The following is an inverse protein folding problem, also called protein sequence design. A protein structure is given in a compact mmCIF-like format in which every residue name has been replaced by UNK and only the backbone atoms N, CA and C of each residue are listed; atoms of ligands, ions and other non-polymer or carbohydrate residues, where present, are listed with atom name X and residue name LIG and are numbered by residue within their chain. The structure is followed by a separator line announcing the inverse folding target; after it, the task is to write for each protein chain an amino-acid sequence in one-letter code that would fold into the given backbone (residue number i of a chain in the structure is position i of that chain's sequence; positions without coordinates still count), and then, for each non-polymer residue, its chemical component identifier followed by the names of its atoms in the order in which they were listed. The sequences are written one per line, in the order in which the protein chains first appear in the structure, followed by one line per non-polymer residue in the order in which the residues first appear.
data_IF_665978532040
#
_entry.id   IF_665978532040
#
_cell.length_a   1.000
_cell.length_b   1.000
_cell.length_c   1.000
_cell.angle_alpha   90.00
_cell.angle_beta   90.00
_cell.angle_gamma   90.00
#
_symmetry.space_group_name_H-M   'P 1'
#
loop_
_entity.id
_entity.type
_entity.pdbx_description
1 polymer ?
#
# COMPACT_ATOMS: atom_id res chain seq x y z
N UNK A 1 -9.94 40.67 -12.96
CA UNK A 1 -8.54 40.13 -11.85
C UNK A 1 -9.02 39.72 -10.54
N UNK A 2 -8.54 38.26 -11.04
CA UNK A 2 -8.46 36.93 -9.59
C UNK A 2 -7.46 37.57 -8.96
N UNK A 3 -7.75 38.21 -7.58
CA UNK A 3 -6.31 38.52 -6.16
C UNK A 3 -7.28 37.60 -5.27
N UNK A 4 -5.98 36.96 -4.34
CA UNK A 4 -6.32 36.68 -3.29
C UNK A 4 -6.17 37.30 -2.12
N UNK A 5 -5.86 38.54 -2.62
CA UNK A 5 -6.00 39.80 -1.57
C UNK A 5 -6.99 40.52 -1.34
N UNK A 6 -7.43 40.91 -0.30
CA UNK A 6 -8.55 42.19 0.32
C UNK A 6 -8.36 43.56 -0.59
N UNK A 7 -9.54 43.61 -0.68
CA UNK A 7 -9.35 45.57 -1.68
C UNK A 7 -9.93 46.10 -0.92
N UNK A 8 -9.24 47.19 -0.52
CA UNK A 8 -9.76 48.40 0.32
C UNK A 8 -9.48 49.84 -0.10
N UNK A 9 -11.01 50.35 -0.73
CA UNK A 9 -10.81 51.39 -1.66
C UNK A 9 -11.49 52.63 -0.69
N UNK A 10 -10.44 53.41 0.08
CA UNK A 10 -10.76 54.91 1.17
C UNK A 10 -10.52 55.83 -0.08
N UNK A 11 -12.09 56.56 0.00
CA UNK A 11 -12.42 58.30 -0.57
C UNK A 11 -13.05 58.90 0.71
N UNK A 12 -12.98 59.91 0.57
CA UNK A 12 -13.63 61.16 1.46
C UNK A 12 -14.06 60.78 2.76
N UNK A 13 -13.28 59.94 3.67
CA UNK A 13 -13.32 58.92 4.98
C UNK A 13 -14.46 58.07 5.14
N UNK A 14 -14.99 57.22 4.24
CA UNK A 14 -15.16 56.40 3.23
C UNK A 14 -14.76 55.31 3.19
N UNK A 15 -14.60 54.03 3.98
CA UNK A 15 -13.89 52.60 3.51
C UNK A 15 -14.83 51.79 2.81
N UNK A 16 -14.63 51.10 1.70
CA UNK A 16 -15.13 49.97 1.57
C UNK A 16 -14.24 48.72 0.98
N UNK A 17 -14.30 47.40 1.58
CA UNK A 17 -13.69 46.38 1.56
C UNK A 17 -14.34 45.88 0.49
N UNK A 18 -13.35 44.72 -0.33
CA UNK A 18 -14.08 43.71 -0.79
C UNK A 18 -13.09 42.06 -0.38
N UNK A 19 -13.68 41.45 -0.41
CA UNK A 19 -13.21 40.12 -0.21
C UNK A 19 -12.67 39.64 -0.86
N UNK A 20 -11.51 38.84 -0.57
CA UNK A 20 -10.64 37.90 -1.80
C UNK A 20 -12.04 36.70 -2.39
N UNK A 21 -11.29 36.84 -3.99
CA UNK A 21 -12.24 36.32 -4.41
C UNK A 21 -13.37 36.93 -5.21
N UNK A 22 -13.71 38.25 -4.80
CA UNK A 22 -14.94 39.20 -5.82
C UNK A 22 -14.38 39.39 -7.19
N UNK A 23 -14.73 39.09 -8.47
CA UNK A 23 -14.59 39.50 -9.56
C UNK A 23 -15.29 40.65 -9.91
N UNK A 24 -14.75 41.88 -9.97
CA UNK A 24 -15.29 43.05 -10.91
C UNK A 24 -14.73 43.74 -12.15
N UNK A 25 -15.84 43.93 -12.80
CA UNK A 25 -15.40 44.70 -14.04
C UNK A 25 -14.86 46.15 -13.67
N UNK A 26 -13.38 46.04 -14.58
CA UNK A 26 -12.44 47.65 -14.18
C UNK A 26 -13.41 49.14 -14.43
N UNK A 27 -14.15 49.19 -15.11
CA UNK A 27 -15.64 49.84 -15.25
C UNK A 27 -16.24 50.30 -13.84
N UNK A 28 -16.60 49.46 -13.41
CA UNK A 28 -17.56 49.35 -12.09
C UNK A 28 -16.45 49.35 -10.88
N UNK A 29 -15.34 49.00 -10.86
CA UNK A 29 -14.21 49.62 -9.92
C UNK A 29 -14.02 51.21 -10.28
N UNK A 30 -13.92 51.64 -11.34
CA UNK A 30 -13.69 53.30 -11.57
C UNK A 30 -14.66 53.89 -11.14
N UNK A 31 -16.25 53.73 -11.65
CA UNK A 31 -17.12 54.23 -10.98
C UNK A 31 -17.26 54.09 -9.50
N UNK A 32 -17.01 53.20 -8.82
CA UNK A 32 -16.58 53.11 -7.78
C UNK A 32 -16.07 54.01 -6.69
N UNK A 33 -14.48 54.15 -7.15
CA UNK A 33 -13.59 55.42 -7.23
C UNK A 33 -13.88 56.36 -7.98
N UNK A 34 -14.75 56.78 -8.90
CA UNK A 34 -15.18 58.06 -9.24
C UNK A 34 -16.51 58.70 -8.36
N UNK A 35 -17.67 58.10 -7.27
CA UNK A 35 -18.30 58.28 -6.64
C UNK A 35 -19.83 58.13 -7.27
N UNK A 36 -19.75 57.35 -8.56
CA UNK A 36 -20.86 57.43 -9.32
C UNK A 36 -21.80 55.93 -8.26
N UNK A 37 -22.42 56.62 -6.97
CA UNK A 37 -23.88 55.57 -6.53
C UNK A 37 -24.64 55.18 -7.12
N UNK A 38 -24.73 54.01 -7.97
CA UNK A 38 -26.26 53.56 -8.45
C UNK A 38 -26.39 52.36 -7.60
N UNK A 39 -27.31 52.47 -6.71
CA UNK A 39 -27.57 50.92 -5.59
C UNK A 39 -28.44 50.17 -6.83
N UNK A 40 -28.14 49.50 -7.34
CA UNK A 40 -28.52 48.22 -7.76
C UNK A 40 -27.92 47.34 -6.66
N UNK A 41 -29.40 46.60 -5.99
CA UNK A 41 -29.59 45.73 -5.03
C UNK A 41 -28.62 44.22 -5.71
N UNK A 42 -27.59 43.77 -5.76
CA UNK A 42 -27.35 42.54 -5.67
C UNK A 42 -28.28 41.93 -5.79
N UNK A 43 -29.36 41.19 -6.89
CA UNK A 43 -29.92 39.86 -7.06
C UNK A 43 -29.24 38.78 -6.10
N UNK A 44 -29.58 38.42 -5.17
CA UNK A 44 -29.08 37.23 -4.51
C UNK A 44 -29.19 35.77 -5.44
N UNK A 45 -27.96 35.72 -6.24
CA UNK A 45 -27.92 34.66 -7.64
C UNK A 45 -27.13 33.48 -6.28
N UNK A 46 -28.23 32.66 -5.68
CA UNK A 46 -27.58 31.80 -4.61
C UNK A 46 -26.27 31.29 -5.80
N UNK A 47 -25.14 30.96 -4.90
CA UNK A 47 -23.84 30.41 -5.82
C UNK A 47 -24.10 28.98 -6.34
N UNK A 48 -24.37 28.72 -7.03
CA UNK A 48 -24.75 27.24 -8.05
C UNK A 48 -23.57 26.46 -7.46
N UNK A 49 -23.88 25.21 -6.44
CA UNK A 49 -23.36 24.78 -5.98
C UNK A 49 -22.03 24.26 -7.22
N UNK A 50 -20.66 25.42 -6.36
CA UNK A 50 -19.22 25.28 -7.52
C UNK A 50 -19.31 23.74 -7.50
N UNK A 51 -19.24 22.92 -7.98
CA UNK A 51 -18.44 21.54 -8.37
C UNK A 51 -17.41 21.48 -7.64
N UNK A 52 -17.47 20.75 -6.44
CA UNK A 52 -16.26 20.24 -5.99
C UNK A 52 -14.82 20.10 -6.63
N UNK A 53 -13.80 20.45 -6.89
CA UNK A 53 -12.57 20.78 -7.49
C UNK A 53 -11.96 19.35 -5.98
N UNK A 54 -12.03 18.47 -6.16
CA UNK A 54 -11.99 17.56 -5.59
C UNK A 54 -10.25 17.88 -4.67
N UNK A 55 -10.45 18.24 -3.79
CA UNK A 55 -8.72 18.40 -3.49
C UNK A 55 -7.86 17.22 -3.69
N UNK A 56 -6.71 17.59 -4.72
CA UNK A 56 -5.73 17.13 -5.42
C UNK A 56 -4.70 16.27 -3.71
N UNK A 57 -5.28 15.12 -3.88
CA UNK A 57 -4.57 14.47 -2.34
C UNK A 57 -2.92 14.47 -2.18
N UNK A 58 -2.84 15.06 -1.01
CA UNK A 58 -1.42 15.43 -0.55
C UNK A 58 -0.58 14.09 -0.76
N UNK A 59 0.78 14.17 -0.82
CA UNK A 59 1.73 12.94 -0.81
C UNK A 59 1.61 12.92 0.76
N UNK A 60 1.23 12.88 1.67
CA UNK A 60 0.90 13.04 2.90
C UNK A 60 -0.34 11.97 3.01
N UNK A 61 -1.10 12.58 2.59
CA UNK A 61 -2.92 11.73 2.61
C UNK A 61 -2.33 10.24 1.63
N UNK A 62 -1.85 10.66 0.55
CA UNK A 62 -1.44 9.44 0.00
C UNK A 62 -0.53 8.29 0.28
N UNK A 63 0.61 8.48 1.09
CA UNK A 63 1.21 8.03 2.01
C UNK A 63 0.46 7.47 2.77
N UNK A 64 -0.08 8.05 3.70
CA UNK A 64 -1.35 7.51 4.89
C UNK A 64 -1.98 6.33 4.19
N UNK A 65 -2.58 6.28 3.02
CA UNK A 65 -3.81 5.78 2.17
C UNK A 65 -2.90 4.36 2.28
N UNK A 66 -1.86 3.92 1.37
CA UNK A 66 -0.42 3.48 1.32
C UNK A 66 -0.15 2.26 2.38
N UNK A 67 -0.03 2.80 3.12
CA UNK A 67 0.26 2.42 4.73
C UNK A 67 -0.86 1.45 5.52
N UNK A 68 -2.24 2.08 4.96
CA UNK A 68 -3.30 1.50 5.00
C UNK A 68 -3.34 0.29 4.48
N UNK A 69 -3.27 0.29 2.95
CA UNK A 69 -3.37 -0.67 2.22
C UNK A 69 -2.20 -2.10 2.50
N UNK A 70 -0.87 -1.62 2.94
CA UNK A 70 0.27 -2.44 2.98
C UNK A 70 0.25 -3.46 4.09
N UNK A 71 -0.57 -2.50 5.65
CA UNK A 71 -1.18 -2.81 6.58
C UNK A 71 -2.01 -4.04 6.30
N UNK A 72 -3.20 -4.19 5.88
CA UNK A 72 -3.93 -4.71 5.25
C UNK A 72 -3.48 -6.09 4.58
N UNK A 73 -2.72 -5.97 3.49
CA UNK A 73 -2.03 -6.95 2.91
C UNK A 73 -0.92 -8.34 3.81
N UNK A 74 -0.54 -7.53 4.69
CA UNK A 74 0.50 -7.99 5.45
C UNK A 74 -0.58 -9.34 6.63
N UNK A 75 -1.43 -8.55 6.60
CA UNK A 75 -2.96 -9.29 8.01
C UNK A 75 -3.24 -10.35 7.11
N UNK A 76 -3.62 -10.29 5.59
CA UNK A 76 -3.98 -10.83 5.03
C UNK A 76 -3.57 -12.03 4.55
N UNK A 77 -1.42 -11.77 4.46
CA UNK A 77 -0.46 -12.55 3.85
C UNK A 77 -0.36 -12.46 2.64
N UNK A 78 -1.32 -11.68 2.59
CA UNK A 78 -0.54 -10.95 0.72
C UNK A 78 0.53 -10.18 0.19
N UNK A 79 1.26 -10.76 0.37
CA UNK A 79 3.00 -10.19 -0.12
C UNK A 79 2.57 -9.23 -0.73
N UNK A 80 1.88 -9.37 -2.07
CA UNK A 80 1.69 -8.79 -3.23
C UNK A 80 1.27 -7.59 -3.14
N UNK A 81 0.15 -7.52 -2.31
CA UNK A 81 -0.48 -6.16 -2.31
C UNK A 81 0.57 -4.99 -1.12
N UNK A 82 1.20 -5.83 -0.63
CA UNK A 82 2.28 -5.01 0.57
C UNK A 82 3.59 -4.57 -0.55
N UNK A 83 4.21 -5.51 -1.55
CA UNK A 83 4.95 -4.64 -2.13
C UNK A 83 4.31 -3.65 -2.95
N UNK A 84 3.52 -4.02 -4.02
CA UNK A 84 2.63 -3.11 -4.27
C UNK A 84 2.38 -1.84 -3.85
N UNK A 85 1.91 -1.98 -2.70
CA UNK A 85 1.64 -0.36 -1.72
C UNK A 85 3.19 0.64 -1.37
N UNK A 86 4.23 -0.54 -1.38
CA UNK A 86 5.72 0.22 -1.23
C UNK A 86 6.06 0.81 -2.23
N UNK A 87 6.02 0.07 -3.30
CA UNK A 87 6.21 0.66 -4.78
C UNK A 87 5.68 1.82 -5.03
N UNK A 88 4.09 2.00 -4.90
CA UNK A 88 3.07 2.74 -5.01
C UNK A 88 3.78 4.59 -4.23
N UNK A 89 4.32 3.80 -3.41
CA UNK A 89 4.43 4.70 -2.27
C UNK A 89 5.96 5.62 -3.14
N UNK A 90 6.51 4.86 -3.46
CA UNK A 90 7.70 5.01 -3.74
C UNK A 90 7.50 5.64 -4.69
N UNK A 91 7.02 5.57 -6.09
CA UNK A 91 6.80 6.40 -7.79
C UNK A 91 5.90 7.47 -7.10
N UNK A 92 5.34 8.06 -5.62
CA UNK A 92 4.37 8.66 -5.37
C UNK A 92 5.13 9.87 -4.87
N UNK A 93 6.29 9.67 -4.09
CA UNK A 93 7.08 10.39 -3.91
C UNK A 93 8.23 11.08 -4.76
N UNK A 94 8.75 10.34 -6.13
CA UNK A 94 9.36 10.43 -6.80
C UNK A 94 8.64 11.57 -7.91
N UNK A 95 7.67 11.68 -8.29
CA UNK A 95 6.28 12.12 -8.37
C UNK A 95 6.46 13.85 -7.90
N UNK A 96 6.01 13.26 -7.15
CA UNK A 96 5.80 14.73 -6.04
C UNK A 96 6.95 15.78 -5.83
N UNK A 97 8.25 14.87 -5.99
CA UNK A 97 9.68 15.82 -6.55
C UNK A 97 10.17 15.90 -7.31
N UNK A 98 9.29 15.50 -8.57
CA UNK A 98 9.56 16.29 -9.78
C UNK A 98 8.70 17.44 -10.09
N UNK A 99 7.46 17.43 -9.56
CA UNK A 99 6.39 18.51 -9.70
C UNK A 99 6.71 19.64 -8.80
N UNK A 100 7.10 19.30 -7.17
CA UNK A 100 7.47 20.41 -6.20
C UNK A 100 8.39 20.72 -6.24
N UNK A 101 8.96 21.87 -6.00
CA UNK A 101 10.66 22.76 -5.52
C UNK A 101 10.76 22.58 -4.08
N UNK A 102 9.93 22.02 -3.48
CA UNK A 102 9.53 21.93 -1.85
C UNK A 102 10.33 20.79 -0.89
N UNK A 103 11.46 21.03 -0.70
CA UNK A 103 12.66 19.76 -0.19
C UNK A 103 12.26 18.80 0.59
N UNK A 104 11.57 19.81 1.56
CA UNK A 104 10.81 18.85 3.38
C UNK A 104 10.03 17.87 3.01
N UNK A 105 8.80 18.39 2.44
CA UNK A 105 7.78 17.28 2.09
C UNK A 105 8.01 15.82 1.93
N UNK A 106 9.12 15.49 1.42
CA UNK A 106 9.49 13.65 1.00
C UNK A 106 9.56 13.46 2.16
N UNK A 107 9.97 14.04 3.63
CA UNK A 107 10.74 13.36 5.17
C UNK A 107 10.39 12.29 5.64
N UNK A 108 8.67 12.99 5.71
CA UNK A 108 7.93 11.96 6.13
C UNK A 108 7.36 10.59 5.86
N UNK A 109 7.18 10.88 4.31
CA UNK A 109 6.78 9.56 3.45
C UNK A 109 7.66 8.87 3.19
N UNK A 110 9.01 9.16 3.09
CA UNK A 110 10.34 8.32 2.86
C UNK A 110 10.49 7.43 4.06
N UNK A 111 10.40 8.11 5.75
CA UNK A 111 10.88 7.31 6.67
C UNK A 111 9.58 6.61 6.62
N UNK A 112 8.26 6.47 6.20
CA UNK A 112 7.26 5.59 6.24
C UNK A 112 7.51 4.29 5.27
N UNK A 113 7.97 4.43 4.37
CA UNK A 113 8.47 3.74 3.06
C UNK A 113 9.91 2.99 3.87
N UNK A 114 10.48 3.54 4.28
CA UNK A 114 11.50 2.55 4.95
C UNK A 114 11.52 1.53 6.11
N UNK A 115 10.46 2.22 6.86
CA UNK A 115 9.55 1.10 7.73
C UNK A 115 9.20 0.06 7.56
N UNK A 116 8.11 0.64 5.90
CA UNK A 116 7.55 -0.59 5.44
C UNK A 116 8.55 -1.59 4.65
N UNK A 117 9.60 -1.79 3.81
CA UNK A 117 10.28 -2.18 3.75
C UNK A 117 11.65 -3.07 5.00
N UNK A 118 11.36 -2.42 6.17
CA UNK A 118 12.30 -3.09 7.02
C UNK A 118 11.07 -4.22 7.60
N UNK A 119 9.78 -3.78 7.79
CA UNK A 119 8.55 -4.58 8.14
C UNK A 119 8.68 -5.97 7.13
N UNK A 120 8.72 -5.68 6.17
CA UNK A 120 8.55 -6.84 4.67
C UNK A 120 9.55 -7.66 5.39
N UNK A 121 11.27 -7.20 5.16
CA UNK A 121 12.25 -8.21 5.55
C UNK A 121 12.36 -9.09 6.77
N UNK A 122 11.49 -8.40 7.79
CA UNK A 122 11.05 -9.12 9.17
C UNK A 122 10.55 -10.36 8.32
N UNK A 123 9.15 -10.20 7.97
CA UNK A 123 8.32 -10.90 7.30
C UNK A 123 9.37 -11.89 6.75
N UNK A 124 9.90 -11.41 5.31
CA UNK A 124 10.60 -12.64 4.47
C UNK A 124 11.69 -13.38 5.31
N UNK A 125 12.07 -13.08 6.50
CA UNK A 125 13.47 -13.81 7.38
C UNK A 125 12.23 -14.97 8.05
N UNK A 126 11.19 -14.65 8.18
CA UNK A 126 10.50 -15.78 8.50
C UNK A 126 10.12 -17.01 7.64
N UNK A 127 9.86 -16.39 6.30
CA UNK A 127 9.44 -17.03 4.66
C UNK A 127 10.71 -17.72 4.45
N UNK A 128 11.92 -17.14 4.32
CA UNK A 128 13.15 -17.92 3.97
C UNK A 128 13.63 -19.26 4.53
N UNK A 129 13.00 -19.20 5.31
CA UNK A 129 13.31 -21.12 6.12
C UNK A 129 13.22 -21.79 4.70
N UNK A 130 13.84 -22.94 4.48
CA UNK A 130 13.72 -24.13 3.55
C UNK A 130 12.51 -24.39 4.35
N UNK A 131 10.98 -24.96 3.55
CA UNK A 131 10.23 -25.30 4.47
C UNK A 131 10.81 -26.53 4.29
N UNK A 132 11.62 -27.42 4.05
CA UNK A 132 12.41 -29.09 4.11
C UNK A 132 12.79 -28.84 5.75
N UNK A 133 13.42 -27.79 5.92
CA UNK A 133 14.01 -28.00 7.22
C UNK A 133 12.68 -28.09 8.61
N UNK A 134 11.43 -27.12 8.48
CA UNK A 134 10.31 -27.32 9.15
C UNK A 134 9.73 -28.29 9.32
N UNK A 135 9.41 -29.24 8.19
CA UNK A 135 8.64 -30.39 8.19
C UNK A 135 9.72 -31.42 8.73
N UNK A 136 11.26 -31.81 8.54
CA UNK A 136 11.65 -33.03 8.65
C UNK A 136 11.50 -33.41 9.73
N UNK A 137 11.13 -32.62 10.87
CA UNK A 137 11.28 -33.79 12.18
C UNK A 137 10.22 -34.26 12.27
N UNK A 138 8.94 -33.97 11.81
CA UNK A 138 7.63 -34.64 11.26
C UNK A 138 7.68 -35.95 10.37
N UNK A 139 7.88 -35.42 9.19
CA UNK A 139 8.27 -36.46 8.60
C UNK A 139 9.45 -37.83 8.60
N UNK A 140 10.28 -37.63 9.61
CA UNK A 140 11.18 -38.31 9.73
C UNK A 140 10.66 -39.56 11.03
N UNK A 141 9.86 -38.54 11.97
CA UNK A 141 9.21 -38.82 12.99
C UNK A 141 8.35 -40.22 12.29
N UNK A 142 7.38 -39.80 11.23
CA UNK A 142 6.43 -40.73 10.20
C UNK A 142 6.93 -41.70 10.09
N UNK A 143 8.38 -41.67 9.04
CA UNK A 143 8.89 -42.48 8.69
C UNK A 143 9.25 -43.50 9.80
N UNK A 144 9.74 -43.17 10.86
CA UNK A 144 10.31 -44.31 11.61
C UNK A 144 9.10 -45.09 12.22
N UNK A 145 7.66 -44.43 12.36
CA UNK A 145 6.91 -44.84 12.44
C UNK A 145 6.25 -45.84 11.54
N UNK A 146 6.20 -45.47 10.06
CA UNK A 146 6.45 -46.91 9.35
C UNK A 146 7.62 -47.99 9.27
N UNK A 147 8.29 -47.74 9.60
CA UNK A 147 9.72 -48.74 9.43
C UNK A 147 8.83 -49.71 10.91
N UNK A 148 8.93 -49.30 12.02
CA UNK A 148 7.95 -49.82 13.10
C UNK A 148 7.52 -50.70 13.06
N UNK A 149 6.31 -50.27 11.86
CA UNK A 149 4.71 -50.79 11.61
C UNK A 149 5.50 -52.17 10.44
N UNK A 150 6.14 -51.80 9.84
CA UNK A 150 6.92 -52.81 9.11
C UNK A 150 7.55 -54.15 9.42
N UNK A 151 8.20 -53.88 10.58
CA UNK A 151 9.09 -55.00 11.90
C UNK A 151 8.12 -55.54 12.23
N UNK A 152 6.78 -54.76 12.78
CA UNK A 152 5.88 -55.83 13.65
C UNK A 152 4.86 -56.43 12.83
N UNK A 153 5.26 -56.42 11.18
CA UNK A 153 4.40 -56.75 10.17
C UNK A 153 2.50 -56.25 9.93
N UNK A 154 2.62 -55.28 10.60
CA UNK A 154 1.38 -54.43 10.51
C UNK A 154 1.54 -53.38 8.73
N UNK A 155 1.00 -54.33 7.82
CA UNK A 155 1.41 -53.92 6.49
C UNK A 155 0.41 -52.51 6.30
N UNK A 156 -0.52 -52.64 6.56
CA UNK A 156 -1.72 -51.90 6.78
C UNK A 156 -1.24 -50.48 6.97
N UNK A 157 -0.70 -50.69 8.55
CA UNK A 157 -0.54 -48.85 9.24
C UNK A 157 0.44 -48.53 8.23
N UNK A 158 1.70 -49.63 7.66
CA UNK A 158 2.92 -48.90 7.02
C UNK A 158 2.32 -48.20 5.36
N UNK A 159 1.69 -48.80 5.17
CA UNK A 159 0.54 -48.37 4.01
C UNK A 159 0.25 -47.09 4.20
N UNK A 160 -1.06 -47.12 5.12
CA UNK A 160 -1.93 -45.70 5.49
C UNK A 160 -0.46 -45.05 5.96
N UNK A 161 0.32 -44.76 6.40
CA UNK A 161 1.65 -43.67 6.46
C UNK A 161 2.18 -43.12 5.41
N UNK A 162 2.57 -44.00 4.28
CA UNK A 162 2.98 -43.87 3.26
C UNK A 162 1.55 -43.00 2.22
N UNK A 163 0.84 -43.17 2.44
CA UNK A 163 -0.37 -42.60 1.72
C UNK A 163 -0.68 -41.42 2.73
N UNK A 164 -0.66 -40.89 3.82
CA UNK A 164 -0.99 -39.91 4.30
C UNK A 164 0.64 -39.18 4.02
N UNK A 165 1.39 -39.37 4.22
CA UNK A 165 2.55 -38.15 3.43
C UNK A 165 2.69 -38.12 1.79
N UNK A 166 2.20 -39.01 1.19
CA UNK A 166 1.76 -39.01 -0.21
C UNK A 166 1.01 -37.56 -0.55
N UNK A 167 -0.14 -37.40 0.17
CA UNK A 167 -1.01 -36.64 0.34
C UNK A 167 -0.96 -35.50 1.05
N UNK A 168 0.05 -35.70 1.68
CA UNK A 168 0.97 -34.15 2.58
C UNK A 168 2.12 -33.32 0.81
N UNK A 169 1.93 -34.13 -0.02
CA UNK A 169 3.36 -33.79 -0.83
C UNK A 169 4.33 -34.21 -1.00
N UNK A 170 4.83 -35.41 0.31
CA UNK A 170 6.23 -35.53 0.49
C UNK A 170 6.13 -37.09 -0.47
N UNK A 171 7.07 -36.92 -1.21
CA UNK A 171 7.83 -38.21 -2.46
C UNK A 171 8.36 -38.99 -0.92
N UNK A 172 8.00 -40.13 -0.74
CA UNK A 172 9.33 -40.58 -0.17
C UNK A 172 9.94 -41.69 -1.22
N UNK A 173 11.06 -41.83 -0.99
CA UNK A 173 12.20 -42.81 -1.89
C UNK A 173 12.97 -43.51 -1.12
N UNK A 174 12.77 -44.82 -0.92
CA UNK A 174 13.67 -45.92 -0.15
C UNK A 174 14.67 -46.15 -0.77
N UNK A 175 15.82 -45.69 -0.01
CA UNK A 175 17.00 -46.37 -0.68
C UNK A 175 18.15 -46.93 0.48
N UNK A 176 18.88 -48.09 -0.42
CA UNK A 176 19.82 -48.71 0.65
C UNK A 176 20.60 -47.83 1.59
N UNK A 177 20.25 -47.20 1.87
CA UNK A 177 20.93 -46.28 2.69
C UNK A 177 19.88 -45.56 3.92
N UNK A 178 18.71 -45.64 3.28
CA UNK A 178 17.71 -45.07 4.20
C UNK A 178 16.77 -45.03 3.25
N UNK A 179 15.66 -44.02 3.73
CA UNK A 179 14.43 -43.52 3.09
C UNK A 179 14.55 -42.45 3.02
N UNK A 180 14.93 -41.93 1.40
CA UNK A 180 14.81 -40.24 1.46
C UNK A 180 13.71 -39.88 0.99
N UNK A 181 13.06 -38.11 1.18
CA UNK A 181 11.75 -37.82 0.57
C UNK A 181 12.57 -36.42 0.14
N UNK A 182 11.59 -36.12 -0.86
CA UNK A 182 11.08 -34.75 -1.36
C UNK A 182 9.54 -33.93 -1.02
N UNK A 183 9.66 -32.70 -0.97
CA UNK A 183 8.68 -31.98 -0.59
C UNK A 183 7.73 -31.30 -1.95
N UNK A 184 6.90 -31.93 -2.67
CA UNK A 184 6.43 -30.81 -3.82
C UNK A 184 6.56 -29.57 -3.51
N UNK A 185 7.13 -28.62 -4.34
CA UNK A 185 7.06 -27.27 -4.69
C UNK A 185 8.17 -26.82 -4.07
N UNK A 186 8.74 -27.73 -3.63
CA UNK A 186 10.56 -27.11 -3.15
C UNK A 186 11.03 -26.89 -3.99
N UNK A 187 11.97 -25.76 -4.71
CA UNK A 187 13.01 -25.42 -5.48
C UNK A 187 13.81 -26.63 -6.33
N UNK A 188 14.66 -27.25 -5.47
CA UNK A 188 14.67 -28.99 -5.90
C UNK A 188 14.03 -30.04 -6.14
N UNK A 189 12.59 -29.88 -6.17
CA UNK A 189 11.50 -30.50 -6.72
C UNK A 189 11.45 -30.24 -8.37
N UNK A 190 11.84 -29.48 -8.99
CA UNK A 190 12.06 -28.58 -9.89
C UNK A 190 12.91 -28.35 -11.16
N UNK A 191 13.13 -29.39 -11.29
CA UNK A 191 14.23 -30.15 -12.40
C UNK A 191 13.50 -31.01 -13.59
N UNK A 192 12.20 -30.98 -13.10
CA UNK A 192 11.77 -31.76 -14.11
C UNK A 192 9.93 -31.41 -13.88
N UNK A 193 10.07 -29.71 -14.11
CA UNK A 193 8.29 -29.27 -14.64
C UNK A 193 8.61 -28.25 -15.42
N UNK A 194 8.19 -28.58 -17.40
CA UNK A 194 8.41 -27.75 -18.03
C UNK A 194 6.73 -27.19 -17.84
#
# INVERSE_FOLDING_TARGET
MLGRATLTIRRQAVSTVFAAGTTMAIDELRQIAQGGGSTRRPSNSQPSTAEAASPTPSLRAEAERLELVFDTGLRARDVNAAVTAVLELEQAIVDWAADTEEMDGTEGPRAMLRGMVTQLAEFAVLGARDPRDIVAPFVEALLEQREQAREQGSWTLADALRDRLTAAGIEVRDTPQGATWLLAGSPDSGLDAR
#
